data_IF_158830280741
#
_entry.id   IF_158830280741
#
_cell.length_a   1.000
_cell.length_b   1.000
_cell.length_c   1.000
_cell.angle_alpha   90.00
_cell.angle_beta   90.00
_cell.angle_gamma   90.00
#
_symmetry.space_group_name_H-M   'P 1'
#
loop_
_entity.id
_entity.type
_entity.pdbx_description
1 polymer ?
#
# COMPACT_ATOMS: atom_id res chain seq x y z
N UNK A 1 10.20 22.98 -13.38
CA UNK A 1 10.23 21.25 -12.59
C UNK A 1 9.55 21.80 -11.36
N UNK A 2 7.84 21.64 -10.89
CA UNK A 2 7.47 21.61 -9.54
C UNK A 2 5.73 21.02 -10.15
N UNK A 3 5.88 19.59 -10.22
CA UNK A 3 4.55 19.20 -9.56
C UNK A 3 4.85 18.44 -8.49
N UNK A 4 4.64 18.88 -7.17
CA UNK A 4 5.17 17.71 -5.48
C UNK A 4 3.62 17.91 -5.31
N UNK A 5 2.64 17.23 -6.66
CA UNK A 5 1.70 16.53 -6.00
C UNK A 5 1.47 15.14 -5.41
N UNK A 6 1.99 15.39 -4.12
CA UNK A 6 1.47 14.78 -3.12
C UNK A 6 0.31 14.08 -3.44
N UNK A 7 0.16 12.90 -4.24
CA UNK A 7 -1.14 11.93 -4.70
C UNK A 7 -1.23 11.17 -3.83
N UNK A 8 -2.51 11.08 -3.02
CA UNK A 8 -2.87 9.61 -1.94
C UNK A 8 -3.81 8.83 -2.96
N UNK A 9 -4.01 7.38 -3.03
CA UNK A 9 -4.08 6.54 -3.86
C UNK A 9 -4.92 5.71 -2.67
N UNK A 10 -6.14 5.24 -3.21
CA UNK A 10 -6.82 4.04 -2.91
C UNK A 10 -6.77 2.94 -3.47
N UNK A 11 -6.49 1.97 -2.95
CA UNK A 11 -6.04 0.43 -3.13
C UNK A 11 -7.67 -0.15 -2.82
N UNK A 12 -7.93 -0.72 -3.79
CA UNK A 12 -8.96 -1.54 -3.20
C UNK A 12 -8.01 -3.47 -3.45
N UNK A 13 -8.23 -4.15 -2.86
CA UNK A 13 -7.90 -5.47 -2.64
C UNK A 13 -8.39 -6.66 -3.30
N UNK A 14 -7.86 -7.52 -3.91
CA UNK A 14 -8.66 -8.62 -3.80
C UNK A 14 -8.22 -9.48 -2.44
N UNK A 15 -8.87 -9.21 -1.62
CA UNK A 15 -8.94 -10.16 -0.23
C UNK A 15 -8.78 -11.83 -0.23
N UNK A 16 -9.13 -12.47 -1.18
CA UNK A 16 -9.40 -13.93 -1.12
C UNK A 16 -7.79 -14.34 -1.69
N UNK A 17 -7.31 -13.84 -2.60
CA UNK A 17 -5.76 -13.80 -2.95
C UNK A 17 -4.99 -13.19 -1.80
N UNK A 18 -5.07 -12.07 -1.65
CA UNK A 18 -4.28 -11.60 -0.64
C UNK A 18 -4.48 -12.75 1.18
N UNK A 19 -5.36 -13.01 1.37
CA UNK A 19 -5.27 -14.11 2.54
C UNK A 19 -4.64 -15.79 2.38
N UNK A 20 -4.69 -16.11 0.81
CA UNK A 20 -4.41 -16.99 0.37
C UNK A 20 -2.53 -16.70 0.38
N UNK A 21 -1.96 -15.18 0.52
CA UNK A 21 -0.60 -14.98 0.09
C UNK A 21 0.05 -14.28 1.04
N UNK A 22 -0.65 -14.55 2.36
CA UNK A 22 -0.54 -13.35 3.32
C UNK A 22 1.27 -13.30 3.71
N UNK A 23 1.96 -14.05 3.56
CA UNK A 23 3.88 -14.65 3.67
C UNK A 23 4.19 -13.21 2.74
N UNK A 24 3.93 -13.84 1.64
CA UNK A 24 4.42 -12.58 0.21
C UNK A 24 3.96 -11.73 0.25
N UNK A 25 2.69 -10.90 0.65
CA UNK A 25 2.06 -9.82 0.54
C UNK A 25 2.79 -8.84 2.04
N UNK A 26 3.31 -9.68 3.34
CA UNK A 26 3.67 -9.32 4.07
C UNK A 26 5.16 -8.94 3.72
N UNK A 27 6.08 -9.89 2.87
CA UNK A 27 7.59 -9.28 2.36
C UNK A 27 7.17 -8.19 1.51
N UNK A 28 6.09 -7.74 0.29
CA UNK A 28 5.66 -6.76 -0.17
C UNK A 28 5.88 -5.47 0.33
N UNK A 29 5.04 -5.62 1.65
CA UNK A 29 4.96 -4.34 2.41
C UNK A 29 6.31 -4.19 3.14
N UNK A 30 6.83 -5.00 3.98
CA UNK A 30 8.21 -4.75 4.17
C UNK A 30 9.22 -4.20 3.13
N UNK A 31 9.26 -4.46 1.73
CA UNK A 31 9.96 -3.50 1.00
C UNK A 31 9.71 -2.89 0.40
N UNK A 32 8.32 -1.80 0.47
CA UNK A 32 7.57 -1.23 0.69
C UNK A 32 8.56 0.08 1.01
N UNK A 33 9.48 0.54 0.62
CA UNK A 33 10.10 1.74 1.67
C UNK A 33 9.45 2.76 1.72
N UNK A 34 8.76 3.68 2.51
CA UNK A 34 8.08 4.77 2.75
C UNK A 34 9.07 6.10 2.90
N UNK A 35 10.45 6.09 2.79
CA UNK A 35 11.98 6.66 3.08
C UNK A 35 11.80 7.74 4.45
N UNK A 36 11.21 6.82 5.61
CA UNK A 36 11.32 7.08 6.77
C UNK A 36 12.02 6.15 7.68
N UNK A 37 13.31 5.93 7.85
CA UNK A 37 14.14 5.02 8.47
C UNK A 37 13.76 5.12 9.84
N UNK A 38 13.23 4.82 10.27
CA UNK A 38 11.85 4.24 11.64
C UNK A 38 12.76 3.36 12.48
N UNK A 39 13.65 2.52 11.81
CA UNK A 39 13.95 1.36 12.17
C UNK A 39 13.09 -0.27 11.97
N UNK A 40 13.87 -1.27 12.18
CA UNK A 40 13.22 -2.43 11.37
C UNK A 40 11.74 -3.14 12.12
N UNK A 41 11.84 -2.87 13.05
CA UNK A 41 10.85 -3.22 14.38
C UNK A 41 9.73 -2.74 14.09
N UNK A 42 9.69 -1.30 13.52
CA UNK A 42 8.72 -0.39 13.38
C UNK A 42 7.99 -0.44 12.16
N UNK A 43 9.14 -0.70 11.21
CA UNK A 43 8.48 -1.67 9.72
C UNK A 43 7.88 -2.71 9.23
N UNK A 44 8.24 -3.58 10.21
CA UNK A 44 7.91 -5.02 10.69
C UNK A 44 5.91 -4.44 10.83
N UNK A 45 6.29 -3.99 12.07
CA UNK A 45 5.01 -3.23 12.64
C UNK A 45 3.75 -2.89 12.01
N UNK A 46 4.19 -1.58 11.57
CA UNK A 46 3.22 -0.67 10.19
C UNK A 46 2.81 -2.21 9.59
N UNK A 47 3.58 -2.66 8.38
CA UNK A 47 3.48 -3.37 7.50
C UNK A 47 2.41 -4.90 7.58
N UNK A 48 2.75 -5.72 9.33
CA UNK A 48 1.64 -6.13 9.17
C UNK A 48 0.55 -6.25 9.89
N UNK A 49 0.30 -4.44 10.40
CA UNK A 49 -1.27 -3.47 10.91
C UNK A 49 -1.65 -3.22 9.24
N UNK A 50 -0.92 -2.99 8.47
CA UNK A 50 -1.49 -3.29 7.24
C UNK A 50 -2.05 -3.85 6.85
N UNK A 51 -1.55 -5.25 6.82
CA UNK A 51 -1.81 -6.68 6.20
C UNK A 51 -3.14 -6.70 7.00
N UNK A 52 -3.01 -6.53 7.95
CA UNK A 52 -4.31 -6.71 8.81
C UNK A 52 -5.49 -6.12 8.58
N UNK A 53 -5.30 -4.91 8.24
CA UNK A 53 -6.13 -3.90 7.85
C UNK A 53 -6.98 -4.77 6.65
N UNK A 54 -5.90 -4.64 5.32
CA UNK A 54 -6.46 -5.34 4.42
C UNK A 54 -7.43 -6.21 4.33
N UNK A 55 -6.74 -7.46 5.09
CA UNK A 55 -7.80 -8.74 5.55
C UNK A 55 -9.24 -8.37 6.48
N UNK A 56 -9.17 -7.52 6.61
CA UNK A 56 -10.27 -6.76 7.84
C UNK A 56 -11.35 -5.96 6.93
N UNK A 57 -11.06 -5.61 5.31
CA UNK A 57 -11.75 -5.04 4.75
C UNK A 57 -12.04 -3.08 5.14
N UNK A 58 -10.86 -2.71 5.95
CA UNK A 58 -10.69 -1.92 6.00
C UNK A 58 -10.64 -0.81 5.11
N UNK A 59 -10.82 0.46 4.63
CA UNK A 59 -10.67 1.59 3.54
C UNK A 59 -9.07 1.38 4.15
N UNK A 60 -8.17 1.73 2.96
CA UNK A 60 -6.94 1.90 3.28
C UNK A 60 -6.52 3.04 2.38
N UNK A 61 -5.83 3.81 2.51
CA UNK A 61 -5.04 5.27 2.06
C UNK A 61 -3.62 5.25 1.65
N UNK A 62 -3.31 4.75 0.72
CA UNK A 62 -1.52 4.73 0.40
C UNK A 62 -1.24 6.45 -0.16
N UNK A 63 0.08 6.61 -0.39
CA UNK A 63 0.86 7.17 -1.43
C UNK A 63 0.86 6.31 -2.41
N UNK A 64 0.60 7.92 -3.70
CA UNK A 64 0.60 7.29 -5.18
C UNK A 64 1.68 6.41 -5.74
N UNK A 65 2.93 6.53 -4.87
CA UNK A 65 3.93 5.66 -5.37
C UNK A 65 3.94 4.25 -4.40
N UNK A 66 3.64 4.04 -3.49
CA UNK A 66 3.21 2.85 -3.04
C UNK A 66 2.49 2.40 -3.84
N UNK A 67 1.11 2.59 -3.89
CA UNK A 67 -0.13 1.85 -4.60
C UNK A 67 0.59 1.35 -5.50
N UNK A 68 1.30 2.47 -6.68
CA UNK A 68 2.14 2.34 -8.35
C UNK A 68 2.80 0.89 -7.68
N UNK A 69 3.96 0.82 -6.70
CA UNK A 69 5.07 0.05 -6.06
C UNK A 69 4.05 -1.66 -6.15
N UNK A 70 3.04 -1.78 -5.24
CA UNK A 70 2.26 -2.83 -4.88
C UNK A 70 1.18 -3.19 -6.57
N UNK A 71 1.08 -2.84 -7.14
CA UNK A 71 0.04 -2.76 -8.20
C UNK A 71 1.31 -3.45 -9.48
N UNK A 72 2.55 -2.64 -9.43
CA UNK A 72 3.60 -3.10 -10.32
C UNK A 72 4.11 -4.81 -10.00
N UNK A 73 4.54 -5.06 -8.21
CA UNK A 73 5.31 -6.15 -8.14
C UNK A 73 4.20 -7.11 -7.75
N UNK A 74 3.11 -7.06 -7.45
CA UNK A 74 1.80 -8.08 -7.47
C UNK A 74 0.40 -7.37 -8.01
N UNK A 75 0.55 -7.50 -9.02
CA UNK A 75 -0.61 -6.82 -10.01
C UNK A 75 -1.88 -8.09 -9.33
N UNK A 76 -1.67 -9.33 -9.40
CA UNK A 76 -2.63 -9.91 -9.17
C UNK A 76 -3.83 -10.00 -7.86
N UNK A 77 -2.50 -9.00 -6.86
CA UNK A 77 -3.65 -9.08 -5.53
C UNK A 77 -4.58 -7.58 -5.81
N UNK A 78 -4.50 -6.89 -6.84
CA UNK A 78 -4.64 -5.81 -6.76
C UNK A 78 -6.30 -5.60 -7.62
N UNK A 79 -7.26 -5.12 -7.19
CA UNK A 79 -8.23 -5.13 -8.34
C UNK A 79 -8.42 -3.59 -9.06
N UNK A 80 -8.28 -2.53 -8.35
CA UNK A 80 -8.39 -1.27 -8.68
C UNK A 80 -7.47 -0.14 -7.87
N UNK A 81 -6.92 0.70 -8.69
CA UNK A 81 -6.70 1.92 -8.03
C UNK A 81 -6.64 3.24 -8.34
N UNK A 82 -7.15 3.98 -6.98
CA UNK A 82 -8.24 5.71 -7.60
C UNK A 82 -7.40 6.68 -6.93
N UNK A 83 -6.26 7.02 -8.08
CA UNK A 83 -5.54 8.37 -7.49
C UNK A 83 -6.62 9.56 -7.35
N UNK A 84 -6.45 9.97 -5.93
CA UNK A 84 -7.27 11.44 -5.40
C UNK A 84 -5.86 12.42 -5.86
N UNK A 85 -5.93 13.66 -6.54
CA UNK A 85 -5.59 14.55 -6.57
C UNK A 85 -6.10 15.52 -5.48
N UNK A 86 -4.90 16.00 -4.53
CA UNK A 86 -5.23 17.16 -3.78
C UNK A 86 -5.22 18.56 -4.77
N UNK A 87 -6.39 18.65 -5.28
CA UNK A 87 -6.64 19.84 -6.05
C UNK A 87 -6.95 20.70 -4.33
N UNK A 88 -6.11 21.73 -4.70
CA UNK A 88 -6.29 22.35 -2.83
C UNK A 88 -7.52 23.49 -3.16
N UNK A 89 -8.22 23.15 -2.06
CA UNK A 89 -9.17 24.49 -2.07
C UNK A 89 -8.46 25.69 -1.43
#
# INVERSE_FOLDING_TARGET
MNDSDIKSAIVKFDIAKVAMMKAKVLELFLAMDDGLDMGEEFNKSSSKALLDRILAKKKIYLLSSEADFIRNEMPQIVVEVIYENQDCV
#
